data_IF_914248488269
#
_entry.id   IF_914248488269
#
_cell.length_a   1.000
_cell.length_b   1.000
_cell.length_c   1.000
_cell.angle_alpha   90.00
_cell.angle_beta   90.00
_cell.angle_gamma   90.00
#
_symmetry.space_group_name_H-M   'P 1'
#
loop_
_entity.id
_entity.type
_entity.pdbx_description
1 polymer ?
#
# COMPACT_ATOMS: atom_id res chain seq x y z
N UNK A 1 -11.66 -19.27 -8.29
CA UNK A 1 -10.76 -18.51 -7.35
C UNK A 1 -10.71 -18.99 -6.00
N UNK A 2 -9.53 -18.34 -5.41
CA UNK A 2 -9.06 -18.64 -3.95
C UNK A 2 -8.71 -17.68 -3.25
N UNK A 3 -9.03 -16.28 -4.07
CA UNK A 3 -8.38 -15.25 -3.15
C UNK A 3 -9.41 -13.96 -3.39
N UNK A 4 -9.71 -13.36 -2.58
CA UNK A 4 -11.09 -12.44 -2.58
C UNK A 4 -10.53 -10.95 -1.93
N UNK A 5 -11.03 -9.92 -2.62
CA UNK A 5 -10.80 -8.84 -1.99
C UNK A 5 -12.59 -8.24 -1.36
N UNK A 6 -12.74 -8.32 -0.54
CA UNK A 6 -14.03 -8.03 0.13
C UNK A 6 -14.64 -6.66 0.15
N UNK A 7 -15.22 -6.29 -0.30
CA UNK A 7 -15.94 -4.73 -0.73
C UNK A 7 -16.65 -4.40 0.13
N UNK A 8 -16.34 -4.76 1.44
CA UNK A 8 -17.20 -4.24 2.44
C UNK A 8 -16.10 -3.47 3.48
N UNK A 9 -16.70 -2.04 3.65
CA UNK A 9 -15.58 -1.29 4.63
C UNK A 9 -15.11 -1.71 5.77
N UNK A 10 -15.91 -2.74 6.62
CA UNK A 10 -15.78 -3.29 7.52
C UNK A 10 -16.05 -4.45 7.63
N UNK A 11 -15.82 -5.72 6.97
CA UNK A 11 -16.37 -6.88 6.83
C UNK A 11 -16.36 -7.76 8.60
N UNK A 12 -15.59 -7.57 8.67
CA UNK A 12 -15.40 -8.06 10.37
C UNK A 12 -15.76 -7.63 11.38
N UNK A 13 -17.08 -6.58 10.92
CA UNK A 13 -17.84 -5.96 12.26
C UNK A 13 -19.03 -6.85 12.45
N UNK A 14 -19.58 -7.61 11.40
CA UNK A 14 -20.74 -7.98 11.76
C UNK A 14 -19.98 -9.48 11.88
N UNK A 15 -19.68 -9.74 13.26
CA UNK A 15 -19.01 -10.46 14.06
C UNK A 15 -19.70 -12.18 13.56
N UNK A 16 -21.11 -12.09 13.85
CA UNK A 16 -21.94 -13.50 13.58
C UNK A 16 -21.86 -13.51 11.99
N UNK A 17 -22.08 -13.14 11.58
CA UNK A 17 -21.67 -12.89 9.60
C UNK A 17 -20.65 -13.49 9.84
N UNK A 18 -19.46 -13.23 10.03
CA UNK A 18 -17.94 -13.68 9.75
C UNK A 18 -18.09 -14.97 10.44
N UNK A 19 -18.30 -15.42 11.56
CA UNK A 19 -18.24 -16.78 12.22
C UNK A 19 -18.98 -17.57 11.39
N UNK A 20 -19.85 -17.33 10.93
CA UNK A 20 -20.77 -18.66 10.23
C UNK A 20 -20.29 -18.71 8.79
N UNK A 21 -19.17 -17.50 8.10
CA UNK A 21 -18.93 -18.12 7.49
C UNK A 21 -17.50 -19.12 7.38
N UNK A 22 -16.70 -18.50 8.54
CA UNK A 22 -15.97 -19.53 9.40
C UNK A 22 -16.53 -21.23 9.12
N UNK A 23 -17.46 -21.35 9.82
CA UNK A 23 -18.21 -22.67 10.02
C UNK A 23 -18.32 -23.08 8.33
N UNK A 24 -18.92 -22.29 8.09
CA UNK A 24 -19.11 -22.90 6.70
C UNK A 24 -18.36 -23.52 5.07
N UNK A 25 -16.87 -22.49 5.60
CA UNK A 25 -15.75 -22.95 5.20
C UNK A 25 -15.10 -24.20 5.24
N UNK A 26 -15.19 -24.46 6.96
CA UNK A 26 -14.75 -25.63 7.29
C UNK A 26 -15.27 -26.37 7.41
N UNK A 27 -16.98 -26.59 6.98
CA UNK A 27 -17.95 -27.48 7.05
C UNK A 27 -17.66 -28.40 5.10
N UNK A 28 -17.29 -27.07 4.06
CA UNK A 28 -17.15 -26.98 3.05
C UNK A 28 -15.94 -27.20 2.44
N UNK A 29 -14.71 -27.14 3.65
CA UNK A 29 -13.30 -27.82 2.73
C UNK A 29 -12.74 -26.69 2.27
N UNK A 30 -13.46 -25.36 2.42
CA UNK A 30 -12.71 -24.17 1.54
C UNK A 30 -11.87 -23.20 2.27
N UNK A 31 -10.59 -23.04 1.35
CA UNK A 31 -9.19 -22.38 2.16
C UNK A 31 -9.39 -21.20 0.96
N UNK A 32 -10.15 -20.58 1.42
CA UNK A 32 -10.30 -19.04 0.74
C UNK A 32 -9.22 -18.26 1.02
N UNK A 33 -8.61 -17.24 0.60
CA UNK A 33 -7.85 -16.11 1.15
C UNK A 33 -8.72 -14.89 0.98
N UNK A 34 -8.85 -14.12 2.33
CA UNK A 34 -9.62 -12.85 2.23
C UNK A 34 -8.84 -11.42 2.76
N UNK A 35 -8.61 -10.38 1.88
CA UNK A 35 -8.77 -9.17 2.05
C UNK A 35 -9.72 -8.27 2.09
N UNK A 36 -9.40 -8.06 3.38
CA UNK A 36 -10.20 -7.38 4.06
C UNK A 36 -10.15 -5.42 4.51
N UNK A 37 -11.24 -4.75 4.66
CA UNK A 37 -10.93 -3.65 5.50
C UNK A 37 -11.43 -3.81 6.88
N UNK A 38 -10.50 -3.68 7.74
CA UNK A 38 -11.09 -3.49 9.54
C UNK A 38 -10.44 -2.41 9.91
N UNK A 39 -11.00 -2.42 11.35
CA UNK A 39 -10.66 -1.26 12.57
C UNK A 39 -9.83 -1.95 13.69
N UNK A 40 -9.21 -1.25 14.28
CA UNK A 40 -7.97 -2.04 15.76
C UNK A 40 -9.28 -2.54 16.19
N UNK A 41 -9.72 -2.12 17.05
CA UNK A 41 -10.97 -2.46 17.51
C UNK A 41 -11.70 -3.44 17.16
N UNK A 42 -12.30 -3.77 15.98
CA UNK A 42 -12.67 -5.28 15.41
C UNK A 42 -12.03 -6.38 15.90
N UNK A 43 -10.66 -6.26 14.80
CA UNK A 43 -9.52 -7.00 14.72
C UNK A 43 -9.17 -7.96 16.08
N UNK A 44 -8.81 -7.04 17.28
CA UNK A 44 -9.30 -7.30 18.62
C UNK A 44 -10.05 -8.23 19.24
N UNK A 45 -11.64 -8.04 18.09
CA UNK A 45 -12.46 -8.86 19.05
C UNK A 45 -12.58 -10.16 18.71
N UNK A 46 -11.43 -10.56 17.85
CA UNK A 46 -11.28 -12.07 17.15
C UNK A 46 -10.22 -13.06 17.38
N UNK A 47 -10.12 -14.16 18.09
CA UNK A 47 -8.70 -14.71 18.33
C UNK A 47 -8.20 -14.78 16.97
N UNK A 48 -6.65 -15.07 16.75
CA UNK A 48 -6.03 -15.41 15.80
C UNK A 48 -7.15 -16.25 15.55
N UNK A 49 -6.70 -18.19 15.98
CA UNK A 49 -7.20 -18.82 15.60
C UNK A 49 -8.64 -18.45 14.16
N UNK A 50 -9.46 -17.86 14.80
CA UNK A 50 -10.79 -16.96 14.34
C UNK A 50 -10.14 -16.50 12.86
N UNK A 51 -9.46 -15.68 13.17
CA UNK A 51 -8.43 -14.42 11.31
C UNK A 51 -8.10 -15.85 11.03
N UNK A 52 -7.39 -16.82 10.88
CA UNK A 52 -6.37 -17.48 10.01
C UNK A 52 -7.62 -18.94 9.72
N UNK A 53 -8.62 -19.16 10.72
CA UNK A 53 -9.48 -20.36 10.13
C UNK A 53 -10.14 -19.10 8.97
N UNK A 54 -10.75 -18.24 8.75
CA UNK A 54 -11.33 -17.29 8.34
C UNK A 54 -10.50 -17.06 6.90
N UNK A 55 -9.24 -17.40 6.40
CA UNK A 55 -8.15 -17.04 5.58
C UNK A 55 -7.85 -15.69 5.42
N UNK A 56 -8.06 -14.85 6.57
CA UNK A 56 -7.69 -13.13 6.59
C UNK A 56 -6.36 -13.45 6.21
N UNK A 57 -6.20 -13.30 4.78
CA UNK A 57 -4.66 -12.53 4.21
C UNK A 57 -4.22 -11.58 4.27
N UNK A 58 -5.04 -10.22 4.30
CA UNK A 58 -4.71 -9.16 3.91
C UNK A 58 -5.65 -8.07 5.07
N UNK A 59 -4.87 -7.24 5.35
CA UNK A 59 -5.87 -5.90 6.26
C UNK A 59 -5.91 -4.61 6.06
N UNK A 60 -6.33 -4.02 5.67
CA UNK A 60 -6.30 -2.56 5.59
C UNK A 60 -6.98 -1.85 6.56
N UNK A 61 -6.11 -1.13 7.94
CA UNK A 61 -6.78 -0.54 8.62
C UNK A 61 -6.05 0.66 9.06
N UNK A 62 -7.03 1.69 9.17
CA UNK A 62 -6.47 3.45 9.27
C UNK A 62 -5.93 2.84 10.66
N UNK A 63 -4.83 3.59 10.59
CA UNK A 63 -3.77 3.62 11.76
C UNK A 63 -4.40 5.14 13.14
N UNK A 64 -4.84 5.53 12.62
CA UNK A 64 -5.38 7.10 13.30
C UNK A 64 -3.98 7.35 14.21
N UNK A 65 -4.47 9.10 14.28
CA UNK A 65 -3.10 9.88 14.80
C UNK A 65 -3.13 9.56 16.33
N UNK A 66 -1.84 9.43 17.06
CA UNK A 66 -1.94 9.11 18.15
C UNK A 66 -2.86 9.93 19.53
N UNK A 67 -3.30 11.33 18.68
CA UNK A 67 -4.61 12.21 19.66
C UNK A 67 -5.47 12.57 18.86
N UNK A 68 -5.78 11.51 17.84
CA UNK A 68 -7.16 11.34 17.20
C UNK A 68 -8.27 11.52 17.69
N UNK A 69 -8.74 12.28 18.20
CA UNK A 69 -10.24 12.34 19.06
C UNK A 69 -11.26 11.33 18.80
N UNK A 70 -11.08 10.63 18.28
CA UNK A 70 -12.10 9.26 17.75
C UNK A 70 -11.69 8.21 18.73
N UNK A 71 -12.34 8.13 19.06
CA UNK A 71 -12.80 7.28 20.56
C UNK A 71 -12.52 5.75 20.32
N UNK A 72 -12.45 5.61 18.55
CA UNK A 72 -11.94 4.32 18.03
C UNK A 72 -10.85 3.50 18.85
N UNK A 73 -9.80 4.13 19.36
CA UNK A 73 -8.34 3.66 19.55
C UNK A 73 -7.98 3.37 21.06
N UNK A 74 -8.65 4.06 21.78
CA UNK A 74 -8.50 4.23 23.68
C UNK A 74 -7.77 2.74 23.51
N UNK A 75 -7.06 3.24 24.51
CA UNK A 75 -6.43 1.77 25.21
C UNK A 75 -6.17 0.35 24.09
N UNK A 76 -5.98 0.73 22.46
CA UNK A 76 -5.15 -0.50 21.59
C UNK A 76 -3.81 0.03 21.48
N UNK A 77 -2.89 -1.08 21.65
CA UNK A 77 -2.00 -0.96 21.21
C UNK A 77 -1.31 -1.39 19.67
N UNK A 78 -2.21 -0.63 19.41
CA UNK A 78 -1.96 -0.95 17.34
C UNK A 78 -0.56 -1.57 17.27
N UNK A 79 0.69 -1.21 17.39
CA UNK A 79 1.37 -1.60 17.46
C UNK A 79 2.37 -3.15 17.41
N UNK A 80 1.72 -3.49 19.15
CA UNK A 80 1.09 -4.90 19.44
C UNK A 80 0.30 -5.40 18.35
N UNK A 81 -0.83 -5.44 18.18
CA UNK A 81 -1.62 -5.56 16.99
C UNK A 81 -1.12 -6.03 15.79
N UNK A 82 -0.48 -5.26 14.93
CA UNK A 82 0.16 -5.37 13.84
C UNK A 82 1.27 -6.35 13.60
N UNK A 83 1.92 -6.36 14.94
CA UNK A 83 3.04 -7.48 15.03
C UNK A 83 2.57 -8.66 15.07
N UNK A 84 1.69 -8.35 15.70
CA UNK A 84 1.03 -9.75 16.50
C UNK A 84 0.35 -10.36 14.72
N UNK A 85 -0.27 -9.75 13.98
CA UNK A 85 -0.98 -10.42 12.44
C UNK A 85 0.19 -10.71 11.62
N UNK A 86 1.12 -10.11 11.43
CA UNK A 86 2.72 -10.14 10.96
C UNK A 86 3.21 -11.30 11.55
N UNK A 87 3.02 -11.60 12.63
CA UNK A 87 3.76 -12.68 13.18
C UNK A 87 3.18 -14.14 12.70
N UNK A 88 1.61 -14.13 12.47
CA UNK A 88 1.14 -15.24 11.95
C UNK A 88 0.60 -15.40 10.29
N UNK A 89 1.35 -13.88 9.74
CA UNK A 89 1.22 -14.12 8.26
C UNK A 89 0.28 -13.46 7.83
N UNK A 90 -0.79 -12.89 8.15
CA UNK A 90 -1.69 -11.34 7.73
C UNK A 90 -0.53 -10.08 7.66
N UNK A 91 -0.74 -10.06 6.77
CA UNK A 91 -0.58 -8.77 5.89
C UNK A 91 -1.30 -7.38 6.58
N UNK A 92 -0.55 -6.38 6.48
CA UNK A 92 -1.18 -5.15 6.98
C UNK A 92 -1.07 -4.14 6.19
N UNK A 93 -1.94 -3.61 5.62
CA UNK A 93 -2.00 -1.98 4.99
C UNK A 93 -2.40 -1.01 6.12
N UNK A 94 -1.23 -0.01 6.18
CA UNK A 94 -1.72 1.03 7.20
C UNK A 94 -2.25 2.14 6.53
N UNK A 95 -3.19 2.69 6.70
CA UNK A 95 -3.70 4.09 6.30
C UNK A 95 -3.39 5.29 6.99
N UNK A 96 -2.97 6.09 7.02
CA UNK A 96 -2.64 7.53 7.56
C UNK A 96 -3.00 8.99 6.78
N UNK A 97 -4.01 9.85 7.40
CA UNK A 97 -4.17 10.54 6.84
C UNK A 97 -3.76 11.83 7.44
N UNK A 98 -2.98 12.76 6.15
CA UNK A 98 -2.64 14.02 6.39
C UNK A 98 -3.25 15.33 6.14
N UNK A 99 -3.54 16.15 6.79
CA UNK A 99 -4.02 17.44 6.74
C UNK A 99 -5.13 17.16 7.34
N UNK A 100 -5.45 16.49 9.01
CA UNK A 100 -6.81 16.31 9.62
C UNK A 100 -6.59 18.18 10.23
N UNK A 101 -7.91 18.67 10.31
CA UNK A 101 -7.88 20.04 11.07
C UNK A 101 -7.09 20.35 12.25
N UNK A 102 -6.62 19.86 12.69
CA UNK A 102 -5.24 19.71 13.57
C UNK A 102 -3.87 19.35 13.68
N UNK A 103 -3.44 19.05 12.16
CA UNK A 103 -2.23 19.13 11.93
C UNK A 103 -1.60 20.52 11.44
N UNK A 104 -0.53 21.04 12.02
CA UNK A 104 0.42 21.95 11.94
C UNK A 104 1.45 21.47 11.20
N UNK A 105 2.40 22.75 10.73
CA UNK A 105 3.76 22.43 10.36
C UNK A 105 4.40 21.59 11.22
N UNK A 106 4.29 22.35 12.63
CA UNK A 106 4.82 21.96 13.81
C UNK A 106 4.90 20.56 14.06
N UNK A 107 3.86 20.29 14.50
CA UNK A 107 3.70 18.61 14.41
C UNK A 107 3.22 17.60 13.18
N UNK A 108 3.60 17.92 12.50
CA UNK A 108 3.68 16.76 11.07
C UNK A 108 4.83 15.52 11.22
N UNK A 109 6.00 16.11 11.62
CA UNK A 109 6.96 15.52 11.66
C UNK A 109 6.62 14.14 12.74
N UNK A 110 5.87 14.67 13.72
CA UNK A 110 5.35 14.02 14.82
C UNK A 110 4.43 12.95 14.24
N UNK A 111 3.24 13.33 13.61
CA UNK A 111 2.41 12.80 12.92
C UNK A 111 2.91 11.19 12.46
N UNK A 112 4.01 12.27 11.13
CA UNK A 112 4.41 10.98 10.27
C UNK A 112 5.09 10.12 11.07
N UNK A 113 6.17 10.40 11.99
CA UNK A 113 6.82 9.19 13.07
C UNK A 113 6.22 8.44 13.66
N UNK A 114 4.83 8.92 14.40
CA UNK A 114 3.90 7.96 14.68
C UNK A 114 3.61 6.55 13.60
N UNK A 115 2.62 7.33 12.61
CA UNK A 115 2.55 6.71 11.53
C UNK A 115 3.17 5.58 11.10
N UNK A 116 4.58 5.89 10.62
CA UNK A 116 6.05 4.68 10.43
C UNK A 116 6.26 3.82 11.61
N UNK A 117 6.09 4.42 12.63
CA UNK A 117 6.61 3.13 13.80
C UNK A 117 5.53 1.90 14.09
N UNK A 118 4.82 1.63 13.12
CA UNK A 118 3.71 0.97 13.14
C UNK A 118 4.17 -0.38 12.20
N UNK A 119 5.36 -0.09 11.27
CA UNK A 119 6.37 -0.85 11.10
C UNK A 119 5.91 -1.87 9.84
N UNK A 120 3.87 -1.56 9.12
CA UNK A 120 3.08 -1.88 8.41
C UNK A 120 4.11 -2.76 7.15
N UNK A 121 3.19 -3.75 6.31
CA UNK A 121 3.53 -4.33 5.09
C UNK A 121 3.38 -3.51 3.94
N UNK A 122 2.43 -2.76 3.84
CA UNK A 122 2.46 -1.33 2.90
C UNK A 122 1.92 -0.30 3.96
N UNK A 123 2.19 0.93 3.53
CA UNK A 123 1.31 2.37 4.46
C UNK A 123 0.95 3.15 3.09
N UNK A 124 -0.03 3.41 2.98
CA UNK A 124 -0.81 4.58 2.67
C UNK A 124 -0.75 5.62 3.33
N UNK A 125 -0.31 6.84 2.81
CA UNK A 125 -0.54 8.35 2.83
C UNK A 125 -1.44 8.61 2.83
N UNK A 126 -2.44 9.69 2.78
CA UNK A 126 -3.72 9.91 1.97
C UNK A 126 -3.68 11.69 2.61
N UNK A 127 -3.73 12.26 1.27
CA UNK A 127 -4.45 13.74 1.99
C UNK A 127 -5.80 13.89 2.74
N UNK A 128 -6.52 14.48 3.58
CA UNK A 128 -7.39 14.66 4.14
C UNK A 128 -8.31 15.40 3.06
N UNK A 129 -9.29 14.90 2.87
CA UNK A 129 -10.14 15.35 0.99
C UNK A 129 -11.31 14.96 1.69
N UNK A 130 -12.42 16.22 1.68
CA UNK A 130 -13.84 16.65 1.72
C UNK A 130 -14.41 15.57 0.30
N UNK A 131 -14.95 14.92 0.51
CA UNK A 131 -15.82 14.00 -0.36
C UNK A 131 -17.11 14.43 -0.76
N UNK A 132 -17.99 15.13 -2.04
CA UNK A 132 -18.89 15.55 -2.32
C UNK A 132 -19.73 14.37 -1.56
N UNK A 133 -20.96 14.66 -1.20
CA UNK A 133 -22.20 14.06 -0.84
C UNK A 133 -21.68 13.99 1.02
N UNK A 134 -20.69 13.97 1.49
CA UNK A 134 -20.58 13.68 2.85
C UNK A 134 -21.04 15.03 4.11
N UNK A 135 -21.02 14.96 4.71
CA UNK A 135 -21.08 16.09 5.90
C UNK A 135 -20.07 16.67 5.94
N UNK A 136 -19.13 16.62 5.70
CA UNK A 136 -17.50 17.37 5.49
C UNK A 136 -17.75 18.13 4.42
N UNK A 137 -18.02 17.95 3.43
CA UNK A 137 -17.91 18.72 2.38
C UNK A 137 -19.12 19.53 2.32
N UNK A 138 -20.32 19.25 2.74
CA UNK A 138 -21.28 20.44 3.22
C UNK A 138 -20.95 21.03 3.74
N UNK A 139 -20.01 21.02 5.21
CA UNK A 139 -19.50 22.10 6.00
C UNK A 139 -18.47 23.08 5.40
N UNK A 140 -16.93 22.22 4.67
CA UNK A 140 -16.59 22.76 3.69
C UNK A 140 -17.16 24.41 2.53
N UNK A 141 -18.04 23.43 2.12
CA UNK A 141 -19.10 24.06 1.10
C UNK A 141 -19.76 25.71 1.62
N UNK A 142 -20.42 26.03 2.92
CA UNK A 142 -21.08 26.67 3.68
C UNK A 142 -19.67 27.42 4.33
N UNK A 143 -18.29 26.87 4.89
CA UNK A 143 -17.80 27.84 5.19
C UNK A 143 -16.64 28.58 4.04
N UNK A 144 -16.84 28.27 2.51
CA UNK A 144 -16.24 28.49 1.82
C UNK A 144 -14.50 28.61 1.26
N UNK A 145 -14.76 26.96 1.95
CA UNK A 145 -13.07 27.42 1.91
C UNK A 145 -12.70 25.81 0.81
N UNK A 146 -13.79 25.20 0.21
CA UNK A 146 -13.63 24.54 -0.82
C UNK A 146 -12.82 25.46 -2.16
N UNK A 147 -12.09 24.48 -2.55
CA UNK A 147 -11.23 24.89 -3.97
C UNK A 147 -12.09 24.88 -5.26
N UNK A 148 -12.74 25.61 -6.37
CA UNK A 148 -13.31 25.78 -7.30
C UNK A 148 -12.36 24.73 -8.12
N UNK A 149 -13.14 23.96 -8.91
CA UNK A 149 -13.06 23.01 -9.79
C UNK A 149 -12.11 23.65 -10.93
N UNK A 150 -11.45 24.77 -11.40
CA UNK A 150 -10.85 25.35 -12.28
C UNK A 150 -9.56 25.53 -11.19
N UNK A 151 -9.81 25.08 -10.36
CA UNK A 151 -8.27 25.14 -9.34
C UNK A 151 -7.70 23.51 -8.89
N UNK A 152 -8.48 22.80 -9.16
CA UNK A 152 -7.89 21.31 -8.71
C UNK A 152 -8.15 20.57 -10.34
N UNK A 153 -6.69 19.74 -10.05
CA UNK A 153 -6.97 18.62 -11.51
C UNK A 153 -7.65 17.65 -10.74
N UNK A 154 -8.18 17.29 -12.16
CA UNK A 154 -9.27 15.90 -12.02
C UNK A 154 -8.38 14.90 -11.08
N UNK A 155 -6.95 14.68 -11.54
CA UNK A 155 -6.01 13.61 -10.43
C UNK A 155 -6.42 13.76 -8.72
N UNK A 156 -6.34 14.89 -8.57
CA UNK A 156 -6.28 15.35 -7.33
C UNK A 156 -7.39 15.56 -6.49
N UNK A 157 -8.50 15.32 -7.13
CA UNK A 157 -9.85 15.08 -6.87
C UNK A 157 -10.25 14.22 -5.16
N UNK A 158 -9.11 13.43 -5.40
CA UNK A 158 -9.48 12.49 -4.45
C UNK A 158 -7.88 12.58 -3.60
N UNK A 159 -7.88 13.54 -3.35
CA UNK A 159 -6.46 13.77 -2.50
C UNK A 159 -5.40 12.45 -2.69
N UNK A 160 -5.20 12.93 -3.70
CA UNK A 160 -3.81 12.24 -4.12
C UNK A 160 -2.27 12.92 -3.66
N UNK A 161 -2.28 14.46 -4.14
CA UNK A 161 -1.22 15.21 -4.07
C UNK A 161 -0.99 16.68 -3.41
N UNK A 162 -2.56 17.19 -3.49
CA UNK A 162 -3.28 18.02 -3.48
C UNK A 162 -4.39 18.00 -2.37
N UNK A 163 -4.28 19.23 -1.69
CA UNK A 163 -5.72 19.15 -0.83
C UNK A 163 -6.91 19.71 -1.87
N UNK A 164 -8.15 19.39 -1.71
CA UNK A 164 -9.30 20.40 -2.13
C UNK A 164 -9.98 21.23 -1.82
N UNK A 165 -9.58 21.54 -0.58
CA UNK A 165 -9.88 22.75 -0.13
C UNK A 165 -8.72 23.76 0.73
N UNK A 166 -8.66 24.61 1.18
CA UNK A 166 -7.59 25.88 2.04
C UNK A 166 -7.68 24.91 3.23
N UNK A 167 -6.43 24.76 3.55
CA UNK A 167 -6.69 24.03 4.83
C UNK A 167 -5.81 25.14 5.78
N UNK A 168 -6.19 24.99 7.16
CA UNK A 168 -6.30 26.47 7.93
C UNK A 168 -4.94 26.74 8.44
N UNK A 169 -3.66 25.55 8.42
CA UNK A 169 -2.38 25.55 8.69
C UNK A 169 -0.92 25.09 7.77
N UNK A 170 -1.58 24.66 6.24
CA UNK A 170 -0.93 23.92 5.76
C UNK A 170 -1.05 24.57 4.43
N UNK A 171 0.02 25.31 3.70
CA UNK A 171 -0.33 26.06 2.44
C UNK A 171 0.63 25.45 1.64
N UNK A 172 0.69 26.69 0.48
CA UNK A 172 1.45 26.49 -0.50
C UNK A 172 2.20 25.38 -1.10
N UNK A 173 1.60 24.27 -1.36
CA UNK A 173 1.87 22.77 -1.50
C UNK A 173 2.74 22.26 -0.45
N UNK A 174 2.57 22.26 0.51
CA UNK A 174 3.34 21.96 1.45
C UNK A 174 2.68 20.44 2.17
N UNK A 175 1.34 20.25 1.76
CA UNK A 175 1.05 19.31 1.84
C UNK A 175 1.45 18.05 0.56
N UNK A 176 1.64 18.55 -0.51
CA UNK A 176 3.10 17.47 -1.03
C UNK A 176 3.88 17.14 -0.59
N UNK A 177 4.86 18.02 0.06
CA UNK A 177 5.85 18.01 0.50
C UNK A 177 5.94 17.04 1.95
N UNK A 178 4.97 16.87 2.80
CA UNK A 178 4.35 16.39 3.51
C UNK A 178 4.11 14.59 3.14
N UNK A 179 3.37 14.75 2.27
CA UNK A 179 2.67 13.54 1.39
C UNK A 179 4.27 12.56 1.26
N UNK A 180 4.96 13.53 0.57
CA UNK A 180 6.13 12.47 -0.19
C UNK A 180 7.11 12.05 0.98
N UNK A 181 7.48 13.48 1.51
CA UNK A 181 8.58 13.07 2.78
C UNK A 181 7.83 11.74 4.05
N UNK A 182 6.70 11.29 4.20
CA UNK A 182 6.35 10.18 4.61
C UNK A 182 6.31 8.92 3.94
N UNK A 183 6.32 8.74 2.60
CA UNK A 183 6.56 7.78 1.97
C UNK A 183 8.27 7.86 2.09
N UNK A 184 8.97 8.51 1.79
CA UNK A 184 10.19 8.82 2.58
C UNK A 184 10.94 8.12 3.56
N UNK A 185 10.46 8.38 4.58
CA UNK A 185 10.63 8.31 5.85
C UNK A 185 10.33 6.70 6.12
N UNK A 186 9.16 6.22 5.46
CA UNK A 186 8.48 5.04 5.95
C UNK A 186 9.87 3.91 5.02
N UNK A 187 10.22 3.94 3.96
CA UNK A 187 11.14 3.45 2.95
C UNK A 187 12.24 3.49 4.08
N UNK A 188 13.04 4.60 4.64
CA UNK A 188 14.57 4.95 4.95
C UNK A 188 13.97 4.16 6.59
N UNK A 189 13.04 4.25 6.94
CA UNK A 189 12.79 3.78 8.51
C UNK A 189 12.73 2.02 8.06
N UNK A 190 11.74 1.37 7.76
CA UNK A 190 10.83 0.31 7.25
C UNK A 190 11.43 -0.43 6.41
N UNK A 191 12.37 -0.26 5.22
CA UNK A 191 12.63 -0.71 4.13
C UNK A 191 11.78 -0.76 3.01
N UNK A 192 11.84 -1.11 1.85
CA UNK A 192 11.09 -1.50 1.13
C UNK A 192 9.84 -2.25 1.23
N UNK A 193 8.83 -2.04 0.94
CA UNK A 193 7.74 -2.43 1.38
C UNK A 193 7.24 -3.95 0.98
N UNK A 194 8.16 -4.36 -0.26
CA UNK A 194 7.91 -5.67 -0.44
C UNK A 194 9.02 -6.38 0.07
N UNK A 195 9.64 -6.55 0.62
CA UNK A 195 10.69 -6.87 1.17
C UNK A 195 9.98 -7.57 2.93
N UNK A 196 9.04 -6.14 3.65
CA UNK A 196 8.04 -6.22 4.48
C UNK A 196 7.18 -7.19 4.34
N UNK A 197 6.33 -7.10 3.20
CA UNK A 197 5.35 -8.16 2.50
C UNK A 197 5.98 -10.14 2.77
N UNK A 198 7.55 -9.76 2.04
CA UNK A 198 8.07 -11.04 2.03
C UNK A 198 7.90 -11.94 3.19
N UNK A 199 8.51 -11.14 4.15
CA UNK A 199 8.86 -11.43 5.47
C UNK A 199 7.58 -11.77 6.33
N UNK A 200 6.18 -11.21 6.18
CA UNK A 200 5.68 -11.64 6.94
C UNK A 200 4.47 -12.80 6.12
N UNK A 201 5.31 -13.11 5.26
CA UNK A 201 4.62 -14.13 4.16
C UNK A 201 5.06 -15.44 4.60
N UNK A 202 6.62 -15.46 4.83
CA UNK A 202 7.51 -16.59 4.93
C UNK A 202 6.90 -16.70 6.74
N UNK A 203 6.67 -15.44 7.63
CA UNK A 203 6.41 -16.13 9.04
C UNK A 203 5.07 -16.48 8.88
N UNK A 204 3.95 -16.65 8.40
CA UNK A 204 2.80 -17.51 8.25
C UNK A 204 2.93 -18.29 7.82
N UNK A 205 4.04 -18.93 6.42
CA UNK A 205 4.48 -20.37 6.38
C UNK A 205 5.01 -21.06 7.34
N UNK A 206 6.10 -20.24 7.76
CA UNK A 206 6.70 -21.22 8.87
C UNK A 206 5.80 -21.60 10.04
N UNK A 207 4.73 -20.75 10.73
CA UNK A 207 3.98 -21.14 11.74
C UNK A 207 2.94 -22.41 11.17
N UNK A 208 2.57 -22.33 9.79
CA UNK A 208 1.19 -22.54 10.08
C UNK A 208 1.75 -24.33 8.73
N UNK A 209 2.70 -24.29 8.06
CA UNK A 209 3.51 -25.54 7.64
C UNK A 209 2.49 -26.89 7.70
N UNK A 210 2.88 -27.20 9.21
CA UNK A 210 2.43 -28.58 9.72
C UNK A 210 1.03 -28.27 10.35
N UNK A 211 0.25 -27.41 10.27
CA UNK A 211 -1.06 -26.93 10.66
C UNK A 211 -2.09 -28.09 10.83
N UNK A 212 -2.78 -28.81 11.53
CA UNK A 212 -3.56 -29.77 11.79
C UNK A 212 -4.82 -29.74 10.63
N UNK A 213 -5.20 -28.47 10.59
CA UNK A 213 -6.24 -28.14 9.76
C UNK A 213 -5.91 -28.11 8.71
N UNK A 214 -6.35 -29.05 7.52
CA UNK A 214 -5.29 -29.31 6.49
C UNK A 214 -5.86 -28.06 5.41
N UNK A 215 -7.37 -26.93 5.32
CA UNK A 215 -7.54 -26.03 5.09
C UNK A 215 -6.65 -24.89 4.85
N UNK A 216 -6.05 -24.98 6.47
CA UNK A 216 -5.40 -23.70 6.77
C UNK A 216 -3.75 -23.87 5.89
N UNK A 217 -3.35 -25.26 6.17
CA UNK A 217 -2.02 -25.45 5.63
C UNK A 217 -2.32 -25.70 4.24
N UNK A 218 -2.88 -25.92 3.73
CA UNK A 218 -3.23 -25.72 2.10
C UNK A 218 -3.38 -23.97 1.87
N UNK A 219 -3.77 -23.66 2.49
CA UNK A 219 -3.65 -21.90 2.22
C UNK A 219 -2.38 -21.39 2.12
N UNK A 220 -1.62 -21.39 3.71
CA UNK A 220 -0.06 -21.29 3.37
C UNK A 220 0.63 -21.98 2.19
N UNK A 221 0.73 -23.21 1.77
CA UNK A 221 1.50 -23.85 1.17
C UNK A 221 1.34 -23.41 -0.48
N UNK A 222 0.15 -22.86 -0.45
CA UNK A 222 0.23 -21.97 -2.20
C UNK A 222 1.17 -21.04 -2.03
N UNK A 223 1.62 -20.44 -1.03
CA UNK A 223 2.18 -19.45 -1.08
C UNK A 223 3.93 -19.28 -1.02
N UNK A 224 4.06 -20.62 -1.23
CA UNK A 224 5.45 -21.78 -1.04
C UNK A 224 5.96 -21.38 -2.74
N UNK A 225 5.39 -21.72 -3.50
CA UNK A 225 5.91 -21.38 -4.69
C UNK A 225 7.00 -20.23 -5.04
N UNK A 226 5.88 -18.67 -5.06
CA UNK A 226 6.47 -17.40 -5.12
C UNK A 226 7.58 -17.49 -4.01
N UNK A 227 7.40 -17.69 -2.74
CA UNK A 227 8.14 -17.13 -1.96
C UNK A 227 10.05 -17.97 -2.22
N UNK A 228 9.60 -19.12 -2.84
CA UNK A 228 10.81 -19.76 -3.99
C UNK A 228 11.63 -19.41 -4.90
N UNK A 229 10.68 -18.85 -5.54
CA UNK A 229 11.13 -18.32 -6.77
C UNK A 229 11.27 -16.39 -6.77
N UNK A 230 9.90 -16.13 -7.49
CA UNK A 230 9.98 -14.61 -7.77
C UNK A 230 10.13 -13.89 -6.33
N UNK A 231 9.67 -14.49 -5.01
CA UNK A 231 10.34 -13.35 -4.07
C UNK A 231 11.35 -13.42 -3.83
N UNK A 232 11.83 -14.69 -3.32
CA UNK A 232 13.42 -14.89 -3.40
C UNK A 232 14.12 -14.18 -4.66
N UNK A 233 13.97 -14.38 -5.50
CA UNK A 233 14.65 -13.55 -6.10
C UNK A 233 14.54 -11.94 -6.01
N UNK A 234 13.05 -11.45 -6.36
CA UNK A 234 13.01 -9.87 -5.92
C UNK A 234 13.82 -9.36 -4.52
N UNK A 235 14.18 -10.44 -3.76
CA UNK A 235 14.96 -9.90 -2.63
C UNK A 235 16.50 -9.97 -2.98
N UNK A 236 16.92 -10.69 -3.93
CA UNK A 236 18.25 -11.03 -4.33
C UNK A 236 18.61 -9.62 -5.19
N UNK A 237 17.45 -9.31 -6.13
CA UNK A 237 17.48 -7.68 -6.86
C UNK A 237 17.34 -6.63 -6.05
N UNK A 238 16.63 -7.07 -4.83
CA UNK A 238 16.81 -5.51 -3.99
C UNK A 238 18.08 -5.70 -3.36
N UNK A 239 18.59 -6.87 -2.27
CA UNK A 239 20.37 -6.66 -1.92
C UNK A 239 20.76 -6.02 -3.03
N UNK A 240 21.00 -6.25 -4.30
CA UNK A 240 22.24 -6.10 -5.42
C UNK A 240 21.41 -4.36 -5.62
N UNK A 241 20.66 -4.04 -5.48
CA UNK A 241 20.12 -2.68 -6.00
C UNK A 241 20.69 -1.98 -4.78
N UNK A 242 20.72 -2.12 -3.43
CA UNK A 242 21.03 -1.58 -2.49
C UNK A 242 22.60 -1.98 -2.10
N UNK A 243 23.61 -2.55 -2.95
CA UNK A 243 24.46 -2.29 -2.96
C UNK A 243 25.19 -0.55 -2.37
N UNK A 244 26.04 -0.56 -1.58
CA UNK A 244 26.11 0.55 -0.94
C UNK A 244 25.85 1.37 -0.08
N UNK A 245 24.41 0.45 0.29
CA UNK A 245 23.35 1.26 1.51
C UNK A 245 23.19 -0.17 2.43
N UNK A 246 24.40 -0.24 3.34
CA UNK A 246 24.74 -0.89 4.50
C UNK A 246 23.52 -1.82 5.01
N UNK A 247 22.46 -0.64 5.37
CA UNK A 247 22.10 -1.08 6.57
C UNK A 247 20.86 -1.75 5.61
N UNK A 248 20.48 -1.57 4.26
CA UNK A 248 19.47 -2.03 3.50
C UNK A 248 20.19 -3.58 2.69
N UNK A 249 21.32 -3.33 2.54
CA UNK A 249 22.08 -4.98 1.98
C UNK A 249 22.02 -5.39 3.07
N UNK A 250 22.01 -5.62 4.49
CA UNK A 250 22.11 -6.12 5.30
C UNK A 250 20.69 -6.92 5.29
N UNK A 251 19.32 -5.96 5.59
CA UNK A 251 18.27 -6.75 5.69
C UNK A 251 18.15 -7.56 4.75
N UNK A 252 17.90 -7.02 3.01
CA UNK A 252 17.83 -8.38 2.14
C UNK A 252 18.77 -9.00 2.24
N UNK A 253 20.04 -9.42 3.16
CA UNK A 253 20.84 -10.27 3.09
C UNK A 253 20.60 -11.31 3.93
N UNK A 254 19.53 -10.78 5.69
CA UNK A 254 18.91 -11.73 6.26
C UNK A 254 17.74 -12.25 6.09
N UNK A 255 16.81 -11.35 4.80
CA UNK A 255 15.68 -11.94 4.51
C UNK A 255 16.17 -12.91 3.29
N UNK A 256 16.65 -12.96 2.66
CA UNK A 256 16.97 -13.68 1.46
C UNK A 256 17.56 -15.34 2.45
N UNK A 257 18.46 -14.98 3.56
CA UNK A 257 19.18 -15.92 4.26
C UNK A 257 17.90 -16.69 4.71
N UNK A 258 17.14 -16.41 5.48
CA UNK A 258 15.80 -16.48 6.06
C UNK A 258 14.89 -17.67 4.82
N UNK A 259 15.16 -16.96 3.54
CA UNK A 259 14.03 -17.72 2.44
C UNK A 259 14.87 -18.99 2.50
N UNK A 260 16.39 -19.04 2.10
CA UNK A 260 17.41 -20.16 1.95
C UNK A 260 17.31 -21.43 2.79
N UNK A 261 17.46 -20.90 4.10
CA UNK A 261 17.08 -21.83 5.10
C UNK A 261 15.87 -22.31 5.13
N UNK A 262 14.53 -21.93 4.86
CA UNK A 262 13.15 -22.39 4.89
C UNK A 262 13.23 -23.44 3.73
N UNK A 263 13.51 -22.74 2.50
CA UNK A 263 13.85 -23.87 1.14
C UNK A 263 14.45 -24.35 0.85
N UNK A 264 15.72 -24.39 1.37
CA UNK A 264 17.41 -24.86 0.90
C UNK A 264 18.07 -25.00 -0.76
N UNK A 265 18.69 -24.88 -0.59
CA UNK A 265 19.37 -24.77 -2.07
C UNK A 265 19.05 -24.36 -3.61
N UNK A 266 17.82 -25.26 -3.91
CA UNK A 266 17.19 -25.12 -4.99
C UNK A 266 16.59 -23.45 -4.74
N UNK A 267 16.08 -22.95 -4.15
CA UNK A 267 15.89 -21.56 -3.80
C UNK A 267 16.80 -20.46 -3.81
N UNK A 268 18.16 -21.01 -3.47
CA UNK A 268 19.38 -20.21 -3.65
C UNK A 268 19.86 -19.99 -5.01
N UNK A 269 19.59 -21.26 -5.78
CA UNK A 269 19.78 -20.90 -7.38
C UNK A 269 18.93 -20.14 -7.88
N UNK A 270 17.59 -20.65 -7.62
CA UNK A 270 16.36 -19.93 -8.37
C UNK A 270 16.00 -18.27 -8.00
N UNK A 271 16.79 -17.93 -6.48
CA UNK A 271 16.70 -16.52 -6.16
C UNK A 271 17.95 -15.87 -7.19
N UNK A 272 19.43 -16.69 -7.30
CA UNK A 272 20.03 -15.92 -8.04
C UNK A 272 19.64 -15.75 -10.02
N UNK A 273 19.11 -16.44 -10.60
CA UNK A 273 18.72 -16.80 -11.61
C UNK A 273 17.36 -15.38 -12.05
N UNK A 274 16.57 -15.32 -11.40
CA UNK A 274 15.23 -14.70 -11.02
C UNK A 274 15.67 -13.18 -10.91
N UNK A 275 16.58 -12.97 -9.95
CA UNK A 275 17.10 -11.75 -9.47
C UNK A 275 17.56 -11.21 -10.53
N UNK A 276 19.01 -11.46 -10.87
CA UNK A 276 19.82 -11.00 -12.59
C UNK A 276 18.72 -10.72 -13.12
N UNK A 277 17.56 -11.31 -13.28
CA UNK A 277 16.74 -11.16 -14.63
C UNK A 277 15.97 -9.70 -14.02
N UNK A 278 15.63 -9.60 -13.05
CA UNK A 278 14.62 -8.47 -12.46
C UNK A 278 15.30 -7.41 -11.83
N UNK A 279 16.64 -7.52 -11.66
CA UNK A 279 17.60 -7.05 -11.61
C UNK A 279 18.01 -6.04 -12.82
N UNK A 280 18.22 -6.39 -13.68
CA UNK A 280 18.28 -6.43 -15.05
C UNK A 280 17.34 -5.24 -15.53
N UNK A 281 15.76 -5.85 -14.97
CA UNK A 281 14.34 -5.40 -15.63
C UNK A 281 14.43 -3.82 -14.68
N UNK A 282 14.82 -3.75 -13.77
CA UNK A 282 14.99 -2.50 -13.08
C UNK A 282 16.21 -1.42 -13.44
N UNK A 283 17.16 -1.76 -13.76
CA UNK A 283 18.22 -0.97 -14.44
C UNK A 283 17.55 -0.32 -15.93
N UNK A 284 17.05 -1.39 -16.37
CA UNK A 284 16.36 -1.05 -17.97
C UNK A 284 15.19 0.26 -17.71
N UNK A 285 14.52 0.12 -16.66
CA UNK A 285 13.59 0.88 -16.63
C UNK A 285 13.91 2.39 -15.92
N UNK A 286 14.64 2.06 -14.89
CA UNK A 286 15.64 3.23 -14.33
C UNK A 286 16.10 4.15 -15.68
N UNK A 287 16.68 3.67 -16.30
CA UNK A 287 17.49 4.37 -17.45
C UNK A 287 16.07 4.81 -18.60
N UNK A 288 15.24 3.92 -18.49
CA UNK A 288 13.80 4.28 -19.60
C UNK A 288 12.94 5.53 -18.99
N UNK A 289 13.49 5.61 -17.36
CA UNK A 289 12.64 7.17 -16.65
C UNK A 289 13.45 8.36 -16.40
N UNK A 290 14.79 7.71 -16.50
CA UNK A 290 15.87 8.80 -16.69
C UNK A 290 15.82 9.65 -17.95
N UNK A 291 15.09 8.96 -19.38
CA UNK A 291 15.13 9.88 -20.33
C UNK A 291 13.60 10.21 -20.31
N UNK A 292 13.33 10.39 -19.44
CA UNK A 292 11.67 11.49 -19.37
C UNK A 292 10.58 10.23 -19.86
N UNK A 293 10.65 9.33 -20.02
CA UNK A 293 9.75 8.33 -20.23
C UNK A 293 8.69 7.83 -18.80
N UNK A 294 7.51 8.66 -19.17
CA UNK A 294 6.54 8.21 -18.68
C UNK A 294 5.37 6.67 -18.94
N UNK A 295 5.15 5.89 -17.37
CA UNK A 295 4.32 4.83 -17.88
C UNK A 295 2.75 5.46 -18.15
N UNK A 296 2.45 5.28 -19.20
CA UNK A 296 0.92 5.24 -19.73
C UNK A 296 0.08 3.75 -19.71
N UNK A 297 -0.07 3.58 -18.70
CA UNK A 297 -0.92 2.11 -18.48
C UNK A 297 -2.10 1.74 -20.06
N UNK A 298 -2.21 0.77 -20.33
CA UNK A 298 -2.98 0.51 -21.56
C UNK A 298 -4.37 1.11 -21.17
N UNK A 299 -5.12 1.84 -21.78
CA UNK A 299 -6.51 2.27 -21.53
C UNK A 299 -7.53 1.52 -22.40
N UNK A 300 -8.47 0.31 -22.08
CA UNK A 300 -9.57 -0.31 -22.82
C UNK A 300 -10.62 0.63 -22.61
N UNK A 301 -10.59 1.37 -23.57
CA UNK A 301 -12.54 2.03 -23.78
C UNK A 301 -13.26 1.23 -24.59
N UNK A 302 -14.16 0.49 -24.10
CA UNK A 302 -15.36 0.48 -24.23
C UNK A 302 -16.09 1.05 -25.34
N UNK A 303 -16.11 1.17 -26.22
CA UNK A 303 -17.10 2.23 -27.43
C UNK A 303 -18.32 1.70 -27.27
N UNK A 304 -18.75 2.96 -26.73
CA UNK A 304 -20.10 3.12 -26.18
C UNK A 304 -21.02 3.97 -27.43
N UNK A 305 -21.73 4.28 -27.43
CA UNK A 305 -22.68 4.69 -28.85
C UNK A 305 -22.45 6.16 -28.49
N UNK A 306 -22.36 6.71 -27.07
CA UNK A 306 -22.10 8.28 -26.83
C UNK A 306 -20.79 8.44 -27.48
N UNK A 307 -19.28 7.39 -26.92
CA UNK A 307 -18.19 7.72 -27.66
C UNK A 307 -18.20 7.54 -29.12
N UNK A 308 -18.94 6.59 -29.36
CA UNK A 308 -18.78 6.61 -31.31
C UNK A 308 -18.85 8.12 -31.87
N UNK A 309 -20.30 8.55 -30.95
CA UNK A 309 -21.25 9.69 -31.62
C UNK A 309 -19.73 11.56 -31.31
N UNK A 310 -19.06 10.88 -30.00
CA UNK A 310 -17.92 11.59 -29.71
C UNK A 310 -16.89 11.39 -31.02
N UNK A 311 -16.32 10.32 -31.10
CA UNK A 311 -15.58 10.56 -32.44
C UNK A 311 -15.67 11.35 -33.62
N UNK A 312 -17.08 11.00 -33.95
CA UNK A 312 -17.02 12.10 -35.47
C UNK A 312 -17.74 13.56 -35.08
N UNK A 313 -17.16 13.94 -33.69
CA UNK A 313 -16.70 15.44 -33.31
C UNK A 313 -15.38 16.11 -33.14
N UNK A 314 -14.61 15.93 -34.49
CA UNK A 314 -13.05 16.08 -34.39
C UNK A 314 -12.41 17.20 -33.41
N UNK A 315 -13.33 18.01 -33.21
CA UNK A 315 -13.11 19.48 -32.41
C UNK A 315 -13.04 19.31 -30.96
N UNK A 316 -13.78 18.16 -30.32
CA UNK A 316 -13.58 18.16 -28.80
C UNK A 316 -12.37 17.41 -28.33
N UNK A 317 -11.87 16.33 -29.24
CA UNK A 317 -10.65 15.72 -29.10
C UNK A 317 -9.43 16.59 -29.05
N UNK A 318 -9.29 17.86 -29.78
CA UNK A 318 -8.23 18.23 -30.12
C UNK A 318 -7.59 18.91 -28.03
N UNK A 319 -8.65 18.80 -27.15
CA UNK A 319 -7.69 18.93 -26.03
C UNK A 319 -7.03 17.64 -25.20
N UNK A 320 -7.17 16.32 -25.69
CA UNK A 320 -6.10 15.66 -25.59
C UNK A 320 -4.94 15.23 -25.93
N UNK A 321 -4.44 16.01 -27.09
CA UNK A 321 -3.27 16.41 -27.14
C UNK A 321 -2.00 17.23 -26.27
N UNK A 322 -3.20 18.48 -26.30
CA UNK A 322 -2.48 19.41 -24.69
C UNK A 322 -2.74 18.25 -24.12
N UNK A 323 -3.29 17.62 -23.02
CA UNK A 323 -3.11 16.87 -22.00
C UNK A 323 -2.00 16.27 -22.30
N UNK A 324 -1.45 15.22 -23.10
CA UNK A 324 -0.41 14.59 -23.22
C UNK A 324 1.06 15.36 -23.44
N UNK A 325 1.01 16.67 -23.66
CA UNK A 325 2.09 17.49 -23.97
C UNK A 325 2.08 18.18 -22.72
N UNK A 326 1.38 18.50 -21.60
CA UNK A 326 1.21 19.14 -20.36
C UNK A 326 1.95 17.63 -19.73
N UNK A 327 1.69 16.11 -20.17
CA UNK A 327 2.13 15.06 -18.91
C UNK A 327 3.27 15.25 -19.50
N UNK A 328 3.83 14.95 -20.67
CA UNK A 328 5.15 14.73 -21.33
C UNK A 328 5.78 15.96 -21.10
N UNK A 329 5.72 17.38 -20.66
CA UNK A 329 6.29 18.07 -19.94
C UNK A 329 6.12 18.35 -18.42
N UNK A 330 5.84 17.23 -17.92
CA UNK A 330 6.28 17.13 -16.11
C UNK A 330 5.44 18.37 -15.53
N UNK A 331 3.93 18.66 -16.15
CA UNK A 331 3.46 19.85 -15.59
C UNK A 331 2.10 19.57 -14.58
N UNK A 332 2.33 17.83 -14.39
CA UNK A 332 1.24 17.49 -13.87
C UNK A 332 1.88 16.62 -12.32
N UNK A 333 3.11 16.21 -12.81
CA UNK A 333 4.16 15.26 -11.64
C UNK A 333 5.12 16.69 -11.71
N UNK A 334 5.63 16.15 -10.53
CA UNK A 334 6.94 16.99 -10.09
C UNK A 334 8.02 15.73 -10.57
N UNK A 335 8.97 16.64 -11.46
CA UNK A 335 9.90 16.10 -12.36
C UNK A 335 10.74 14.83 -11.43
N UNK A 336 10.88 14.11 -12.54
CA UNK A 336 11.31 13.03 -11.69
C UNK A 336 12.76 13.16 -11.46
N UNK A 337 13.53 14.11 -11.70
CA UNK A 337 14.55 14.65 -11.51
C UNK A 337 14.51 15.32 -9.78
N UNK A 338 13.62 15.34 -9.46
CA UNK A 338 13.32 16.19 -7.86
C UNK A 338 13.31 14.56 -6.58
N UNK A 339 13.00 13.40 -7.22
CA UNK A 339 12.94 12.08 -6.90
C UNK A 339 14.32 11.69 -6.73
N UNK A 340 15.34 11.99 -5.85
CA UNK A 340 16.31 10.96 -6.15
C UNK A 340 16.05 9.80 -5.93
N UNK A 341 15.64 9.38 -6.70
CA UNK A 341 16.62 7.39 -7.10
C UNK A 341 18.07 7.59 -6.76
N UNK A 342 18.68 8.62 -6.29
CA UNK A 342 20.09 8.80 -6.54
C UNK A 342 20.68 7.30 -5.75
N UNK A 343 21.29 6.63 -6.54
CA UNK A 343 22.66 5.77 -5.96
C UNK A 343 23.70 6.22 -4.95
N UNK A 344 23.26 7.72 -5.34
CA UNK A 344 24.66 9.06 -4.70
C UNK A 344 24.23 9.53 -3.36
N UNK A 345 22.73 9.62 -2.84
CA UNK A 345 22.20 9.69 -1.82
C UNK A 345 22.84 9.34 -0.41
N UNK A 346 22.78 7.56 -0.31
CA UNK A 346 22.79 7.07 0.60
C UNK A 346 24.51 6.57 1.26
N UNK A 347 25.50 7.74 0.44
CA UNK A 347 26.66 7.58 1.37
C UNK A 347 26.57 7.89 3.38
#
# INVERSE_FOLDING_TARGET
THSFFMMDENFLLHRKRALRLLELMEDNDKAWALNVFSSANVLRSYTMKQLIGLGISWVWMGLEGENAGYGKLHGIDTHALIRRLQAHGIRVLGSSIIGLEHHTPENMGRIIEYAISHETDFHQFMLYTPVAGTPLFEQHQKEGTLLPDSEISAADAHGQYRFNYRHRYIHDGQEEKYLLNAFERDFEKNGPSLARLIKTTLNGWRKYKNHPDKRIQKSFARKVKVLRTTYAGAVWAMKKWYEGNDRMTERMSELLQSLHEEFGWTTKLLAALFGRYIYTMLQREEKRLARGWVYEPASFYEKNAAAIALENEPRRYLKIPMLRKRWAAGEFYPQPASYPIRRQSWK
#
